data_IF_030708119398
#
_entry.id   IF_030708119398
#
_cell.length_a   1.000
_cell.length_b   1.000
_cell.length_c   1.000
_cell.angle_alpha   90.00
_cell.angle_beta   90.00
_cell.angle_gamma   90.00
#
_symmetry.space_group_name_H-M   'P 1'
#
loop_
_entity.id
_entity.type
_entity.pdbx_description
1 polymer ?
#
# COMPACT_ATOMS: atom_id res chain seq x y z
N UNK A 1 12.34 -12.65 -72.16
CA UNK A 1 11.06 -12.28 -71.21
C UNK A 1 11.83 -12.31 -69.54
N UNK A 2 12.24 -11.05 -68.87
CA UNK A 2 12.52 -11.47 -67.81
C UNK A 2 11.99 -10.34 -66.69
N UNK A 3 11.61 -10.29 -65.79
CA UNK A 3 10.75 -9.91 -64.75
C UNK A 3 9.36 -10.55 -64.41
N UNK A 4 9.35 -10.92 -62.82
CA UNK A 4 8.93 -10.18 -61.68
C UNK A 4 10.07 -10.76 -60.47
N UNK A 5 10.87 -9.79 -60.43
CA UNK A 5 10.98 -10.14 -58.82
C UNK A 5 11.55 -9.13 -57.75
N UNK A 6 11.37 -7.91 -58.81
CA UNK A 6 11.75 -6.80 -57.78
C UNK A 6 10.22 -5.88 -57.33
N UNK A 7 9.08 -6.47 -57.08
CA UNK A 7 8.06 -5.64 -56.64
C UNK A 7 7.95 -5.82 -54.86
N UNK A 8 8.08 -7.34 -54.93
CA UNK A 8 7.93 -7.43 -53.38
C UNK A 8 8.76 -7.16 -52.39
N UNK A 9 10.30 -6.67 -52.76
CA UNK A 9 10.94 -6.38 -51.72
C UNK A 9 11.17 -4.65 -51.27
N UNK A 10 9.90 -3.68 -51.73
CA UNK A 10 9.47 -2.45 -51.72
C UNK A 10 8.52 -2.58 -50.28
N UNK A 11 7.96 -3.33 -50.19
CA UNK A 11 6.58 -3.27 -49.32
C UNK A 11 6.81 -3.81 -47.39
N UNK A 12 8.34 -4.36 -47.66
CA UNK A 12 8.69 -4.92 -46.15
C UNK A 12 9.72 -3.55 -45.97
N UNK A 13 10.17 -2.45 -46.46
CA UNK A 13 10.98 -1.46 -45.88
C UNK A 13 10.72 -0.47 -45.02
N UNK A 14 8.74 -0.23 -45.04
CA UNK A 14 8.40 0.89 -44.52
C UNK A 14 7.27 0.99 -43.31
N UNK A 15 7.79 0.08 -42.36
CA UNK A 15 6.87 0.06 -41.16
C UNK A 15 7.42 0.27 -40.01
N UNK A 16 8.74 0.64 -40.09
CA UNK A 16 9.81 1.23 -38.71
C UNK A 16 10.17 2.42 -38.63
N UNK A 17 9.44 3.20 -39.33
CA UNK A 17 9.76 4.60 -38.80
C UNK A 17 8.58 5.19 -37.68
N UNK A 18 9.12 5.06 -36.50
CA UNK A 18 8.46 5.81 -35.20
C UNK A 18 8.85 7.10 -35.54
N UNK A 19 7.33 8.01 -35.94
CA UNK A 19 7.78 9.27 -35.82
C UNK A 19 7.39 9.82 -35.00
N UNK A 20 8.53 9.74 -34.28
CA UNK A 20 8.89 10.78 -33.24
C UNK A 20 8.93 12.13 -34.14
N UNK A 21 7.67 12.94 -33.94
CA UNK A 21 7.55 13.94 -34.14
C UNK A 21 8.46 14.82 -33.72
N UNK A 22 9.47 15.62 -34.48
CA UNK A 22 10.31 16.19 -34.39
C UNK A 22 9.68 17.65 -33.36
N UNK A 23 8.66 18.04 -34.00
CA UNK A 23 7.71 19.56 -33.57
C UNK A 23 7.39 19.42 -32.09
N UNK A 24 7.26 18.05 -31.23
CA UNK A 24 6.91 17.86 -30.12
C UNK A 24 7.93 17.26 -28.90
N UNK A 25 9.33 17.02 -29.71
CA UNK A 25 10.67 16.98 -28.70
C UNK A 25 10.56 18.13 -28.05
N UNK A 26 10.55 18.14 -26.91
CA UNK A 26 10.70 19.25 -26.17
C UNK A 26 12.34 19.92 -26.36
N UNK A 27 12.20 21.24 -25.68
CA UNK A 27 13.97 21.57 -25.59
C UNK A 27 14.45 20.73 -25.25
N UNK A 28 15.79 20.53 -25.84
CA UNK A 28 17.21 19.66 -25.31
C UNK A 28 17.82 20.11 -24.77
N UNK A 29 17.38 21.55 -24.09
CA UNK A 29 18.34 22.05 -22.50
C UNK A 29 17.05 22.89 -21.73
N UNK A 30 16.75 21.80 -21.19
CA UNK A 30 15.25 21.96 -20.04
C UNK A 30 16.36 22.47 -18.60
N UNK A 31 16.54 24.03 -18.88
CA UNK A 31 17.47 24.71 -17.66
C UNK A 31 16.58 24.92 -17.08
N UNK A 32 16.43 24.20 -15.49
CA UNK A 32 15.33 24.32 -14.53
C UNK A 32 15.26 25.78 -13.51
N UNK A 33 14.71 26.92 -14.02
CA UNK A 33 14.33 27.90 -13.77
C UNK A 33 14.48 28.20 -12.08
N UNK A 34 14.94 27.40 -11.68
CA UNK A 34 15.02 27.40 -9.60
C UNK A 34 15.58 25.79 -9.62
N UNK A 35 16.75 26.76 -8.79
CA UNK A 35 17.64 26.28 -7.92
C UNK A 35 17.37 25.78 -6.72
N UNK A 36 16.26 24.45 -6.46
CA UNK A 36 16.50 24.17 -5.28
C UNK A 36 17.10 23.43 -4.47
N UNK A 37 17.54 24.00 -2.99
CA UNK A 37 18.42 22.92 -2.46
C UNK A 37 17.89 21.82 -2.01
N UNK A 38 18.52 20.13 -1.99
CA UNK A 38 17.87 19.34 -2.17
C UNK A 38 16.97 19.64 -0.25
N UNK A 39 15.93 18.83 -0.02
CA UNK A 39 15.17 19.30 1.29
C UNK A 39 16.31 18.87 1.95
N UNK A 40 16.73 19.21 3.26
CA UNK A 40 17.47 18.06 4.58
C UNK A 40 16.11 17.33 5.05
N UNK A 41 16.83 15.57 4.95
CA UNK A 41 15.30 15.07 5.69
C UNK A 41 15.88 15.32 7.37
N UNK A 42 14.18 15.01 7.77
CA UNK A 42 14.02 15.41 9.08
C UNK A 42 13.90 13.73 9.76
N UNK A 43 14.62 14.05 11.20
CA UNK A 43 14.60 12.90 11.81
C UNK A 43 13.28 13.00 12.37
N UNK A 44 12.93 11.38 12.63
CA UNK A 44 11.86 11.38 12.62
C UNK A 44 10.68 11.60 13.99
N UNK A 45 11.55 12.40 15.46
CA UNK A 45 10.68 13.16 16.28
C UNK A 45 10.88 14.78 15.34
N UNK A 46 11.65 15.52 14.67
CA UNK A 46 11.51 16.44 13.90
C UNK A 46 10.11 16.37 12.67
N UNK A 47 9.77 15.46 11.56
CA UNK A 47 8.79 15.05 11.17
C UNK A 47 7.53 14.97 12.00
N UNK A 48 7.26 14.36 13.30
CA UNK A 48 6.33 14.27 13.81
C UNK A 48 5.81 15.81 14.37
N UNK A 49 6.86 16.53 14.26
CA UNK A 49 6.43 17.93 14.69
C UNK A 49 5.63 18.88 13.49
N UNK A 50 5.71 18.40 12.65
CA UNK A 50 5.76 18.31 11.13
C UNK A 50 4.03 18.61 10.82
N UNK A 51 3.88 17.53 11.30
CA UNK A 51 1.90 17.13 10.79
C UNK A 51 1.30 17.99 11.37
N UNK A 52 0.12 17.66 11.00
CA UNK A 52 -0.91 18.90 11.28
C UNK A 52 -2.38 17.76 11.40
N UNK A 53 -2.78 17.67 12.51
CA UNK A 53 -3.95 16.68 12.55
C UNK A 53 -5.08 17.43 13.31
N UNK A 54 -6.37 16.69 13.01
CA UNK A 54 -7.70 17.43 13.50
C UNK A 54 -7.82 16.97 14.50
N UNK A 55 -8.75 17.68 15.43
CA UNK A 55 -8.78 17.63 17.10
C UNK A 55 -9.05 15.77 17.36
N UNK A 56 -8.79 15.38 18.44
CA UNK A 56 -9.05 13.60 18.72
C UNK A 56 -8.21 12.54 17.88
N UNK A 57 -7.22 13.67 16.98
CA UNK A 57 -6.08 12.30 16.50
C UNK A 57 -4.65 12.89 17.20
N UNK A 58 -4.38 11.48 17.43
CA UNK A 58 -3.12 11.70 17.81
C UNK A 58 -1.75 10.57 16.62
N UNK A 59 -0.51 11.13 16.21
CA UNK A 59 0.29 10.60 16.09
C UNK A 59 1.25 9.49 16.58
N UNK A 60 1.92 8.12 15.63
CA UNK A 60 2.80 7.98 16.39
C UNK A 60 3.66 6.96 15.98
N UNK A 61 4.80 7.27 16.33
CA UNK A 61 6.16 6.84 15.41
C UNK A 61 6.19 5.42 15.77
N UNK A 62 5.99 4.51 14.75
CA UNK A 62 5.93 2.58 15.24
C UNK A 62 7.27 1.91 14.64
N UNK A 63 7.74 3.15 13.53
CA UNK A 63 9.34 2.00 13.16
C UNK A 63 10.04 3.18 12.06
N UNK A 64 11.30 3.56 12.26
CA UNK A 64 12.45 4.28 11.34
C UNK A 64 13.34 3.62 11.10
N UNK A 65 14.10 4.37 10.06
CA UNK A 65 15.35 3.39 9.78
C UNK A 65 16.54 3.66 10.97
N UNK A 66 17.35 2.69 11.01
CA UNK A 66 17.71 1.88 9.97
C UNK A 66 16.76 0.86 10.15
N UNK A 67 16.00 0.69 10.59
CA UNK A 67 15.09 -0.99 10.74
C UNK A 67 14.23 -1.28 10.00
N UNK A 68 13.65 -0.33 8.90
CA UNK A 68 13.46 -0.47 7.79
C UNK A 68 14.01 0.53 6.32
N UNK A 69 13.53 0.41 5.89
CA UNK A 69 14.35 0.89 3.96
C UNK A 69 13.19 0.94 3.24
N UNK A 70 12.98 2.13 2.33
CA UNK A 70 11.80 2.53 1.16
C UNK A 70 10.54 1.41 1.48
N UNK A 71 9.72 1.39 2.66
CA UNK A 71 8.52 1.08 2.58
C UNK A 71 7.40 1.54 1.30
N UNK A 72 6.73 0.33 1.17
CA UNK A 72 5.50 0.41 0.06
C UNK A 72 4.46 0.21 0.58
N UNK A 73 4.06 -0.90 1.41
CA UNK A 73 2.92 -1.71 1.81
C UNK A 73 3.03 -2.29 3.11
N UNK A 74 2.46 -2.60 3.65
CA UNK A 74 2.33 -3.05 5.30
C UNK A 74 0.81 -3.77 5.90
N UNK A 75 1.24 -4.76 6.26
CA UNK A 75 0.02 -5.17 7.04
C UNK A 75 0.27 -5.72 8.91
N UNK A 76 -0.53 -5.64 9.39
CA UNK A 76 -0.73 -5.93 11.06
C UNK A 76 -1.42 -7.38 10.35
N UNK A 77 -1.07 -8.75 11.69
CA UNK A 77 -1.24 -9.87 11.66
C UNK A 77 -1.94 -9.57 12.71
N UNK A 78 -2.64 -10.53 13.21
CA UNK A 78 -3.20 -11.13 14.37
C UNK A 78 -2.70 -11.19 15.62
N UNK A 79 -1.43 -11.27 15.91
CA UNK A 79 -0.56 -11.01 17.13
C UNK A 79 0.33 -9.72 16.96
N UNK A 80 -0.39 -8.70 16.36
CA UNK A 80 0.31 -7.45 16.30
C UNK A 80 1.80 -7.41 15.52
N UNK A 81 2.33 -8.06 15.41
CA UNK A 81 2.99 -8.27 14.11
C UNK A 81 3.10 -7.29 12.93
N UNK A 82 4.10 -6.66 12.39
CA UNK A 82 4.21 -5.50 11.80
C UNK A 82 4.42 -5.95 10.06
N UNK A 83 4.21 -6.64 9.04
CA UNK A 83 4.65 -6.72 7.79
C UNK A 83 5.03 -5.52 7.01
N UNK A 84 6.40 -5.44 6.45
CA UNK A 84 6.62 -4.05 5.99
C UNK A 84 7.15 -4.75 4.33
N UNK A 85 6.96 -4.70 3.21
CA UNK A 85 7.41 -4.43 2.00
C UNK A 85 8.27 -3.49 1.84
N UNK A 86 9.44 -3.89 1.86
CA UNK A 86 11.17 -3.06 0.92
C UNK A 86 11.35 -2.97 -0.09
N UNK A 87 10.93 -1.67 -0.85
CA UNK A 87 10.99 -2.56 -2.48
C UNK A 87 12.22 -1.23 -2.52
N UNK A 88 13.71 -1.55 -2.85
CA UNK A 88 15.13 -1.20 -1.99
C UNK A 88 15.86 -1.04 -3.07
N UNK A 89 15.34 -1.83 -4.44
CA UNK A 89 15.60 -1.52 -6.31
C UNK A 89 14.96 -0.80 -6.49
N UNK A 90 13.77 0.15 -6.21
CA UNK A 90 13.42 0.78 -7.52
C UNK A 90 13.99 2.38 -7.33
N UNK A 91 13.92 2.63 -8.75
CA UNK A 91 14.66 3.81 -9.57
C UNK A 91 15.73 4.50 -8.68
N UNK A 92 16.93 3.39 -8.42
CA UNK A 92 18.06 4.27 -7.38
C UNK A 92 18.96 5.02 -8.14
N UNK A 93 18.39 4.54 -9.72
CA UNK A 93 19.55 5.47 -10.73
C UNK A 93 18.84 6.15 -11.68
N UNK A 94 17.91 7.11 -12.41
CA UNK A 94 17.66 8.08 -13.75
C UNK A 94 16.86 7.21 -14.40
N UNK A 95 17.79 5.71 -15.12
CA UNK A 95 17.58 4.77 -15.91
C UNK A 95 16.83 3.18 -15.33
N UNK A 96 16.58 3.60 -14.23
CA UNK A 96 16.14 2.22 -13.32
C UNK A 96 16.46 1.26 -13.18
N UNK A 97 18.17 1.23 -13.68
CA UNK A 97 18.73 -0.37 -14.18
C UNK A 97 18.61 -1.36 -12.77
N UNK A 98 18.42 -1.06 -11.94
CA UNK A 98 18.51 -1.75 -10.40
C UNK A 98 17.14 -2.71 -10.28
N UNK A 99 16.11 -1.90 -10.70
CA UNK A 99 14.66 -2.39 -10.57
C UNK A 99 14.80 -4.01 -10.67
N UNK A 100 15.38 -4.53 -11.42
CA UNK A 100 15.36 -6.03 -11.60
C UNK A 100 16.43 -6.80 -10.55
N UNK A 101 17.06 -6.17 -9.60
CA UNK A 101 17.95 -6.89 -8.76
C UNK A 101 17.32 -7.31 -7.52
N UNK A 102 17.37 -8.39 -7.41
CA UNK A 102 16.91 -9.32 -6.22
C UNK A 102 16.90 -8.67 -4.56
N UNK A 103 17.08 -7.32 -4.86
CA UNK A 103 17.84 -6.89 -3.29
C UNK A 103 16.38 -6.49 -2.19
N UNK A 104 15.28 -6.25 -2.42
CA UNK A 104 14.00 -5.68 -2.07
C UNK A 104 13.68 -7.00 -1.02
N UNK A 105 13.09 -6.72 0.21
CA UNK A 105 12.96 -7.79 1.00
C UNK A 105 10.77 -7.61 1.28
N UNK A 106 10.60 -8.48 2.60
CA UNK A 106 9.36 -8.45 3.09
C UNK A 106 10.40 -8.54 4.66
N UNK A 107 9.95 -7.48 5.23
CA UNK A 107 10.21 -7.87 7.05
C UNK A 107 9.39 -7.95 7.77
N UNK A 108 9.28 -8.40 8.85
CA UNK A 108 8.75 -9.10 9.91
C UNK A 108 9.19 -8.22 11.03
N UNK A 109 8.60 -7.23 11.58
CA UNK A 109 8.59 -6.18 12.75
C UNK A 109 7.57 -6.53 13.94
N UNK A 110 8.65 -6.82 15.19
CA UNK A 110 7.79 -7.19 16.51
C UNK A 110 7.90 -6.03 17.30
N UNK A 111 6.70 -5.95 18.39
CA UNK A 111 6.61 -5.42 19.78
C UNK A 111 6.93 -6.34 20.58
N UNK A 112 7.54 -6.35 21.56
CA UNK A 112 8.47 -7.15 22.48
C UNK A 112 7.69 -6.82 23.95
N UNK A 113 7.73 -5.07 24.08
CA UNK A 113 7.48 -4.62 25.38
C UNK A 113 6.15 -4.11 25.58
N UNK A 114 5.42 -3.96 23.88
CA UNK A 114 3.71 -4.11 24.22
C UNK A 114 3.62 -2.34 24.04
N UNK A 115 4.52 -1.35 23.88
CA UNK A 115 4.36 0.05 23.92
C UNK A 115 3.69 0.47 23.01
N UNK A 116 3.59 -0.55 21.96
CA UNK A 116 3.12 -0.01 20.72
C UNK A 116 3.82 0.57 19.56
N UNK A 117 5.20 0.43 19.94
CA UNK A 117 6.65 0.48 18.68
C UNK A 117 7.38 -0.75 18.43
N UNK A 118 7.79 -1.06 17.45
CA UNK A 118 8.00 -2.31 16.98
C UNK A 118 9.70 -2.01 17.22
N UNK A 119 10.67 -2.79 18.12
CA UNK A 119 11.67 -3.44 18.62
C UNK A 119 12.39 -4.06 17.77
N UNK A 120 12.09 -5.10 17.25
CA UNK A 120 12.87 -6.32 16.64
C UNK A 120 12.46 -6.22 15.08
N UNK A 121 13.03 -6.08 13.97
CA UNK A 121 13.09 -6.55 12.85
C UNK A 121 13.31 -7.98 12.13
N UNK A 122 12.86 -8.71 11.56
CA UNK A 122 13.31 -10.38 10.38
C UNK A 122 13.02 -9.74 9.44
N UNK A 123 14.15 -10.26 8.50
CA UNK A 123 13.76 -10.52 7.17
C UNK A 123 12.88 -11.91 7.01
N UNK A 124 11.76 -11.27 7.05
CA UNK A 124 10.85 -12.60 6.68
C UNK A 124 11.15 -13.30 5.47
N UNK A 125 11.29 -12.61 4.24
CA UNK A 125 11.21 -13.39 3.30
C UNK A 125 12.42 -12.07 2.25
N UNK A 126 13.49 -12.68 1.88
CA UNK A 126 14.49 -12.03 1.47
C UNK A 126 14.77 -11.84 -0.18
N UNK A 127 15.50 -11.41 -0.85
CA UNK A 127 15.73 -11.62 -2.10
C UNK A 127 14.82 -11.53 -3.34
N UNK A 128 13.71 -10.25 -3.01
CA UNK A 128 12.59 -10.16 -4.02
C UNK A 128 12.82 -9.56 -4.93
N UNK A 129 11.76 -9.65 -6.16
CA UNK A 129 11.91 -8.45 -7.07
C UNK A 129 10.81 -7.62 -7.47
N UNK A 130 11.08 -6.47 -6.85
CA UNK A 130 9.91 -5.83 -6.99
C UNK A 130 8.69 -6.00 -6.31
N UNK A 131 9.02 -6.38 -4.86
CA UNK A 131 7.30 -6.64 -4.11
C UNK A 131 6.37 -5.13 -4.20
N UNK A 132 5.26 -5.90 -4.04
CA UNK A 132 3.94 -4.54 -4.01
C UNK A 132 3.43 -4.53 -2.89
N UNK A 133 2.87 -5.47 -2.32
CA UNK A 133 1.93 -6.08 -1.51
C UNK A 133 2.19 -7.26 -0.50
N UNK A 134 1.91 -6.54 0.78
CA UNK A 134 1.93 -7.83 1.66
C UNK A 134 0.19 -7.53 2.68
N UNK A 135 -0.23 -9.43 2.50
CA UNK A 135 -1.14 -9.28 3.66
C UNK A 135 -1.01 -10.19 4.58
N UNK A 136 -1.44 -9.76 5.79
CA UNK A 136 -0.98 -10.49 6.90
C UNK A 136 -2.82 -11.72 7.02
N UNK A 137 -2.33 -13.06 6.48
CA UNK A 137 -3.55 -14.25 6.88
C UNK A 137 -2.80 -15.76 7.16
N UNK A 138 -4.27 -15.85 8.04
CA UNK A 138 -4.06 -17.49 8.37
C UNK A 138 -2.84 -17.79 8.69
N UNK A 139 -2.11 -16.70 9.54
CA UNK A 139 -0.70 -17.32 10.87
C UNK A 139 0.74 -17.21 9.61
N UNK A 140 0.34 -16.83 8.15
CA UNK A 140 1.64 -16.20 7.32
C UNK A 140 1.13 -14.90 6.28
N UNK A 141 1.63 -14.64 5.38
CA UNK A 141 1.21 -13.29 4.43
C UNK A 141 1.01 -13.86 3.05
N UNK A 142 0.27 -12.93 2.65
CA UNK A 142 0.25 -13.15 1.11
C UNK A 142 1.30 -12.46 0.59
N UNK A 143 2.36 -12.28 -0.23
CA UNK A 143 3.80 -11.47 -0.71
C UNK A 143 3.24 -11.71 -2.57
N UNK A 144 2.92 -10.48 -2.45
CA UNK A 144 2.85 -10.37 -4.23
C UNK A 144 4.47 -9.57 -4.66
N UNK A 145 4.52 -10.42 -5.12
CA UNK A 145 6.12 -10.80 -6.18
C UNK A 145 5.77 -10.80 -7.79
N UNK A 146 6.00 -10.00 -8.55
CA UNK A 146 5.03 -10.04 -9.88
C UNK A 146 6.16 -10.71 -10.55
N UNK A 147 5.98 -11.93 -11.53
CA UNK A 147 4.32 -11.87 -11.74
C UNK A 147 3.45 -12.93 -11.04
N UNK A 148 4.02 -13.69 -9.76
CA UNK A 148 3.50 -14.45 -8.88
C UNK A 148 2.74 -13.83 -7.45
N UNK A 149 1.73 -14.65 -6.91
CA UNK A 149 1.80 -14.63 -5.76
C UNK A 149 1.63 -15.54 -4.79
N UNK A 150 2.64 -15.46 -3.85
CA UNK A 150 2.95 -16.29 -2.82
C UNK A 150 2.16 -16.27 -1.52
N UNK A 151 1.73 -17.07 -0.81
CA UNK A 151 1.58 -17.59 0.66
C UNK A 151 2.71 -17.89 1.16
N UNK A 152 3.21 -17.03 2.13
CA UNK A 152 4.57 -17.20 2.99
C UNK A 152 4.02 -17.56 4.34
N UNK A 153 4.51 -18.71 5.49
CA UNK A 153 4.23 -18.78 6.18
C UNK A 153 5.35 -19.50 7.34
N UNK A 154 5.98 -18.53 8.45
CA UNK A 154 7.02 -19.57 9.72
C UNK A 154 5.71 -19.74 10.54
N UNK A 155 6.35 -21.59 10.23
CA UNK A 155 5.75 -22.44 11.15
C UNK A 155 6.84 -22.86 12.41
N UNK A 156 7.72 -22.17 12.33
CA UNK A 156 8.66 -22.54 13.92
C UNK A 156 8.88 -21.06 14.39
N UNK A 157 8.49 -20.47 13.96
CA UNK A 157 8.28 -18.95 15.26
C UNK A 157 9.79 -18.37 14.93
N UNK A 158 10.62 -18.37 14.03
CA UNK A 158 12.16 -17.34 13.75
C UNK A 158 11.99 -16.51 13.61
N UNK A 159 10.78 -15.57 12.89
CA UNK A 159 10.48 -14.40 12.08
C UNK A 159 10.73 -14.73 10.81
N UNK A 160 11.52 -15.88 10.29
CA UNK A 160 11.57 -15.97 8.76
C UNK A 160 10.81 -17.43 8.02
N UNK A 161 9.89 -17.19 6.68
CA UNK A 161 9.02 -18.30 6.12
C UNK A 161 9.75 -19.04 6.08
N UNK A 162 9.16 -20.45 6.43
CA UNK A 162 10.34 -21.42 6.09
C UNK A 162 9.41 -22.21 5.01
N UNK A 163 7.86 -21.51 4.81
CA UNK A 163 7.42 -22.17 3.51
C UNK A 163 7.05 -21.19 2.82
N UNK A 164 7.29 -21.43 1.92
CA UNK A 164 6.49 -20.40 0.17
C UNK A 164 5.83 -20.98 -0.90
N UNK A 165 4.26 -20.77 -1.02
CA UNK A 165 3.51 -21.63 -1.54
C UNK A 165 2.81 -20.97 -2.93
N UNK A 166 3.26 -21.19 -3.79
CA UNK A 166 2.49 -20.08 -5.43
C UNK A 166 1.12 -20.40 -5.20
N UNK A 167 0.84 -18.85 -5.12
CA UNK A 167 -1.15 -18.94 -5.07
C UNK A 167 -1.26 -18.45 -6.30
N UNK A 168 -0.88 -17.32 -7.26
CA UNK A 168 -0.85 -17.41 -8.92
C UNK A 168 0.05 -17.05 -9.27
N UNK A 169 0.31 -17.24 -10.55
CA UNK A 169 1.37 -17.01 -11.36
C UNK A 169 1.21 -16.07 -12.04
N UNK A 170 -0.11 -15.54 -12.04
CA UNK A 170 -0.70 -14.28 -13.12
C UNK A 170 -0.92 -13.17 -12.63
N UNK A 171 -0.50 -12.80 -11.22
CA UNK A 171 -0.44 -11.71 -10.09
C UNK A 171 0.60 -10.33 -10.81
N UNK A 172 0.55 -10.07 -12.52
CA UNK A 172 0.76 -8.95 -12.89
C UNK A 172 1.59 -9.75 -13.87
N UNK A 173 2.94 -8.95 -14.27
CA UNK A 173 4.03 -8.86 -15.13
C UNK A 173 5.31 -8.35 -14.43
N UNK A 174 6.24 -10.06 -14.64
CA UNK A 174 7.59 -9.50 -14.83
C UNK A 174 8.79 -8.44 -15.29
N UNK A 175 9.15 -7.37 -14.60
CA UNK A 175 9.39 -6.00 -15.12
C UNK A 175 8.35 -5.15 -16.36
N UNK A 176 7.38 -5.08 -15.90
CA UNK A 176 6.07 -4.52 -15.95
C UNK A 176 6.03 -3.23 -15.56
N UNK A 177 5.46 -2.32 -15.86
CA UNK A 177 4.95 -0.55 -15.18
C UNK A 177 4.85 -1.15 -13.80
N UNK A 178 5.75 -0.25 -12.61
CA UNK A 178 5.60 -0.65 -11.34
C UNK A 178 4.41 -0.14 -10.53
N UNK A 179 3.77 0.80 -11.50
CA UNK A 179 2.65 1.53 -10.66
C UNK A 179 1.33 0.92 -11.46
N UNK A 180 1.24 0.08 -12.21
CA UNK A 180 -0.47 -0.01 -13.09
C UNK A 180 -0.38 -1.77 -13.12
N UNK A 181 0.43 -2.18 -12.07
CA UNK A 181 0.26 -3.50 -12.17
C UNK A 181 -0.60 -4.16 -10.55
N UNK A 182 -0.96 -5.50 -10.55
CA UNK A 182 -1.44 -6.11 -9.70
C UNK A 182 -0.92 -5.59 -8.13
N UNK A 183 -1.80 -5.67 -7.31
CA UNK A 183 -1.15 -5.00 -6.20
C UNK A 183 -2.44 -5.00 -4.69
N UNK A 184 -1.56 -4.62 -3.36
CA UNK A 184 -2.91 -4.50 -2.37
C UNK A 184 -3.89 -5.48 -2.15
N UNK A 185 -3.16 -7.10 -1.98
CA UNK A 185 -4.21 -8.04 -1.76
C UNK A 185 -5.15 -7.51 -0.07
N UNK A 186 -6.59 -7.59 -0.37
CA UNK A 186 -7.14 -6.98 0.48
C UNK A 186 -8.29 -8.22 1.09
N UNK A 187 -8.47 -8.50 2.40
CA UNK A 187 -9.90 -9.55 2.61
C UNK A 187 -10.70 -8.55 2.65
N UNK A 188 -11.88 -9.08 2.21
CA UNK A 188 -13.19 -8.44 1.94
C UNK A 188 -14.30 -9.27 2.85
N UNK A 189 -15.51 -8.54 3.36
CA UNK A 189 -16.80 -9.12 4.19
C UNK A 189 -16.85 -10.31 3.49
N UNK A 190 -17.30 -10.61 2.21
CA UNK A 190 -17.52 -11.83 1.72
C UNK A 190 -16.87 -12.95 1.98
N UNK A 191 -15.84 -12.67 2.77
CA UNK A 191 -14.98 -13.87 2.91
C UNK A 191 -13.93 -14.05 1.40
N UNK A 192 -13.61 -13.14 0.54
CA UNK A 192 -12.65 -13.26 -0.51
C UNK A 192 -11.22 -12.27 0.13
N UNK A 193 -10.55 -12.59 -0.97
CA UNK A 193 -9.16 -11.78 -0.83
C UNK A 193 -9.56 -11.14 -2.38
N UNK A 194 -9.66 -9.53 -2.94
CA UNK A 194 -9.64 -8.35 -3.29
C UNK A 194 -8.21 -8.24 -4.26
N UNK A 195 -7.59 -7.84 -5.07
CA UNK A 195 -6.82 -7.30 -5.39
C UNK A 195 -6.50 -6.05 -6.51
N UNK A 196 -6.12 -4.76 -6.27
CA UNK A 196 -6.24 -4.03 -7.50
C UNK A 196 -5.59 -4.13 -8.46
N UNK A 197 -6.08 -4.12 -9.94
CA UNK A 197 -5.68 -4.64 -11.28
C UNK A 197 -5.20 -6.25 -11.25
N UNK A 198 -5.93 -7.12 -10.03
CA UNK A 198 -6.40 -8.44 -10.46
C UNK A 198 -7.68 -9.03 -10.68
N UNK A 199 -8.10 -9.41 -11.98
CA UNK A 199 -9.26 -9.65 -11.96
C UNK A 199 -9.81 -11.13 -11.17
N UNK A 200 -9.08 -11.65 -10.53
CA UNK A 200 -9.39 -13.40 -9.44
C UNK A 200 -9.40 -12.56 -8.51
N UNK A 201 -10.41 -13.31 -7.66
CA UNK A 201 -10.84 -13.26 -6.20
C UNK A 201 -10.22 -14.50 -5.63
N UNK A 202 -9.27 -14.74 -4.72
CA UNK A 202 -9.54 -15.74 -3.66
C UNK A 202 -9.79 -15.88 -2.76
N UNK A 203 -11.14 -17.25 -2.44
CA UNK A 203 -11.43 -17.96 -1.53
C UNK A 203 -10.50 -18.43 -0.60
N UNK A 204 -10.74 -18.40 0.61
CA UNK A 204 -10.02 -19.96 1.49
C UNK A 204 -11.10 -20.41 1.62
N UNK A 205 -11.64 -22.18 0.75
CA UNK A 205 -12.35 -23.49 1.07
C UNK A 205 -11.72 -24.15 1.71
N UNK A 206 -12.36 -25.51 2.69
CA UNK A 206 -11.28 -26.61 3.14
C UNK A 206 -10.17 -26.23 3.33
N UNK A 207 -9.42 -25.36 3.39
CA UNK A 207 -7.93 -25.19 3.93
C UNK A 207 -6.76 -24.60 2.43
N UNK A 208 -7.91 -24.78 1.32
CA UNK A 208 -7.19 -24.36 0.07
C UNK A 208 -7.81 -22.86 -0.46
N UNK A 209 -7.03 -22.21 -1.38
CA UNK A 209 -7.41 -20.98 -1.69
C UNK A 209 -8.11 -21.41 -3.04
N UNK A 210 -9.31 -20.79 -3.33
CA UNK A 210 -10.08 -20.97 -4.62
C UNK A 210 -10.12 -19.87 -5.08
N UNK A 211 -9.80 -20.15 -6.46
CA UNK A 211 -9.85 -18.74 -7.48
C UNK A 211 -11.14 -18.37 -7.84
N UNK A 212 -11.88 -17.09 -8.14
CA UNK A 212 -13.23 -16.87 -8.73
C UNK A 212 -12.77 -15.36 -9.47
N UNK A 213 -14.34 -15.55 -9.75
CA UNK A 213 -14.50 -14.01 -10.25
C UNK A 213 -14.13 -12.81 -9.36
N UNK A 214 -13.15 -12.00 -9.80
CA UNK A 214 -13.30 -10.65 -8.84
C UNK A 214 -13.68 -9.76 -9.68
N UNK A 215 -13.96 -8.52 -8.96
CA UNK A 215 -14.26 -6.98 -9.36
C UNK A 215 -13.14 -6.86 -9.73
N UNK A 216 -12.92 -6.08 -10.92
CA UNK A 216 -11.91 -5.14 -11.43
C UNK A 216 -12.51 -3.78 -11.46
N UNK A 217 -11.70 -3.46 -10.15
CA UNK A 217 -11.81 -1.73 -9.58
C UNK A 217 -11.16 -1.31 -10.90
N UNK A 218 -11.53 -0.44 -11.99
CA UNK A 218 -10.93 0.26 -12.35
C UNK A 218 -9.82 1.29 -12.36
N UNK A 219 -8.26 1.23 -12.40
CA UNK A 219 -7.70 2.10 -12.15
C UNK A 219 -8.14 4.09 -12.22
N UNK A 220 -8.36 4.45 -10.50
CA UNK A 220 -8.93 5.60 -10.85
C UNK A 220 -9.19 6.21 -9.40
N UNK A 221 -8.42 5.48 -8.10
CA UNK A 221 -8.46 6.05 -6.64
C UNK A 221 -6.87 5.60 -6.19
N UNK A 222 -6.02 5.96 -6.55
CA UNK A 222 -4.67 5.69 -5.79
C UNK A 222 -4.59 6.73 -4.10
N UNK A 223 -5.11 5.96 -3.07
CA UNK A 223 -4.67 7.03 -1.90
C UNK A 223 -3.40 7.67 -2.10
N UNK A 224 -3.26 8.88 -1.94
CA UNK A 224 -1.84 9.70 -2.60
C UNK A 224 -0.97 9.54 -1.33
N UNK A 225 -0.12 8.55 -1.30
CA UNK A 225 0.90 8.34 -0.42
C UNK A 225 2.08 9.40 -0.65
N UNK A 226 2.35 10.50 0.28
CA UNK A 226 3.23 11.78 0.53
C UNK A 226 4.31 11.26 0.50
N UNK A 227 5.37 11.67 -0.03
CA UNK A 227 6.61 11.41 -0.29
C UNK A 227 7.42 11.12 1.41
N UNK A 228 7.38 10.70 1.92
CA UNK A 228 7.84 10.87 3.54
C UNK A 228 9.40 10.25 3.61
N UNK A 229 10.20 10.73 4.74
CA UNK A 229 11.17 10.05 5.30
C UNK A 229 10.85 8.72 5.53
N UNK A 230 11.62 7.67 5.64
CA UNK A 230 11.23 5.84 5.65
C UNK A 230 10.63 5.72 7.46
N UNK A 231 9.97 6.33 7.65
CA UNK A 231 9.28 6.12 8.98
C UNK A 231 7.90 5.80 8.84
N UNK A 232 7.35 4.74 9.39
CA UNK A 232 6.04 4.44 9.60
C UNK A 232 5.63 4.98 10.96
N UNK A 233 4.33 5.46 9.96
CA UNK A 233 4.15 6.40 11.43
C UNK A 233 2.23 5.80 11.10
N UNK A 234 2.19 5.80 12.51
CA UNK A 234 0.04 5.03 12.56
C UNK A 234 -0.49 6.38 13.47
N UNK A 235 -1.97 6.72 12.76
CA UNK A 235 -2.66 7.65 12.97
C UNK A 235 -3.72 6.91 13.85
N UNK A 236 -3.42 7.40 14.94
CA UNK A 236 -4.64 6.52 15.97
C UNK A 236 -6.02 7.54 16.35
N UNK A 237 -7.17 7.15 16.16
CA UNK A 237 -8.39 8.30 17.21
C UNK A 237 -8.56 7.91 18.30
N UNK A 238 -8.23 8.95 19.61
CA UNK A 238 -8.36 9.17 20.66
C UNK A 238 -10.40 9.19 20.78
N UNK A 239 -10.56 8.56 21.11
CA UNK A 239 -12.16 8.31 22.18
C UNK A 239 -11.74 9.03 23.03
N UNK A 240 -11.70 10.57 22.94
CA UNK A 240 -12.30 10.86 24.46
C UNK A 240 -13.33 11.09 25.09
N UNK A 241 -13.56 10.65 26.29
CA UNK A 241 -15.37 10.27 26.53
C UNK A 241 -15.23 11.67 27.00
N UNK A 242 -16.07 12.14 25.77
CA UNK A 242 -17.22 13.79 26.65
C UNK A 242 -18.01 13.28 27.80
N UNK A 243 -17.68 13.72 29.22
CA UNK A 243 -18.38 13.43 30.13
C UNK A 243 -18.74 14.54 30.07
N UNK A 244 -20.37 14.85 29.55
CA UNK A 244 -21.31 15.38 29.44
C UNK A 244 -22.25 15.36 30.86
N UNK A 245 -22.14 16.69 31.72
CA UNK A 245 -23.09 16.61 32.86
C UNK A 245 -24.37 16.23 32.19
N UNK A 246 -25.11 15.41 33.30
CA UNK A 246 -26.34 15.04 33.23
C UNK A 246 -27.44 16.34 32.90
N UNK A 247 -28.39 16.48 31.73
CA UNK A 247 -29.08 17.72 31.23
C UNK A 247 -30.30 17.84 32.58
N UNK A 248 -30.69 18.46 33.55
CA UNK A 248 -31.91 18.57 34.35
C UNK A 248 -33.06 18.14 33.44
N UNK A 249 -33.70 17.55 33.97
CA UNK A 249 -35.42 17.08 33.22
C UNK A 249 -35.79 18.26 33.99
N UNK A 250 -37.13 18.54 32.76
CA UNK A 250 -38.03 19.72 33.18
C UNK A 250 -38.87 19.26 34.24
N UNK A 251 -39.21 20.04 35.22
CA UNK A 251 -40.18 19.77 35.81
C UNK A 251 -41.58 19.80 35.53
N UNK A 252 -42.02 18.66 35.45
CA UNK A 252 -43.93 18.53 35.27
C UNK A 252 -44.43 20.03 36.06
N UNK A 253 -45.37 21.00 35.44
CA UNK A 253 -46.52 21.87 36.03
C UNK A 253 -47.61 21.02 36.30
N UNK A 254 -47.76 21.21 37.32
CA UNK A 254 -49.06 21.00 37.84
C UNK A 254 -49.87 21.56 38.09
N UNK A 255 -51.27 21.09 36.77
CA UNK A 255 -52.61 22.34 36.19
C UNK A 255 -53.22 22.48 37.57
N UNK A 256 -53.39 24.03 38.14
CA UNK A 256 -54.21 24.04 39.30
C UNK A 256 -54.99 25.01 38.51
N UNK A 257 -56.50 24.09 38.70
CA UNK A 257 -57.85 24.97 37.83
C UNK A 257 -57.98 25.96 38.64
N UNK A 258 -58.56 27.31 38.46
CA UNK A 258 -59.02 27.94 38.82
C UNK A 258 -60.24 28.43 38.84
N UNK A 259 -61.78 28.15 39.61
CA UNK A 259 -63.11 28.14 39.08
C UNK A 259 -63.46 30.12 39.53
N UNK A 260 -64.11 30.53 38.61
CA UNK A 260 -64.29 32.31 38.57
C UNK A 260 -65.32 32.29 38.76
N UNK A 261 -66.50 32.14 39.66
CA UNK A 261 -67.79 32.91 39.96
C UNK A 261 -67.83 34.08 39.46
N UNK A 262 -68.42 34.80 38.77
CA UNK A 262 -69.07 36.32 38.72
C UNK A 262 -70.49 36.47 37.93
N UNK A 263 -71.76 36.57 38.55
CA UNK A 263 -72.79 36.66 37.91
C UNK A 263 -73.12 38.19 37.25
N UNK A 264 -73.59 37.79 35.82
CA UNK A 264 -75.15 38.61 35.74
C UNK A 264 -75.77 38.00 34.46
#
# INVERSE_FOLDING_TARGET
>A
MKTPLAVLALLVGATSAFALNKGNAGPTDVQLKFNLPAPAPLSPEEALKSFRLPPGFRIELVASEPMIESPVAISFDDQGRLFVVEMRSYMRDLEGTTEKDPTSRVSLLTDTDGDGRMDKASAFLDNLVMPRGVMAVKGGAFIAEPPNLFFCRDTKGTGVADEKVLIASDFGTLGGQPEHMANTPTWALDNRVYAANYGTSLKLTNGAWLKGPGSVAASGVSPRMMPAACSITTIRTCSVPTSSPPRPMPATRSSATRSASTTR
#
